data_IF_192485140463
#
_entry.id   IF_192485140463
#
_cell.length_a   1.000
_cell.length_b   1.000
_cell.length_c   1.000
_cell.angle_alpha   90.00
_cell.angle_beta   90.00
_cell.angle_gamma   90.00
#
_symmetry.space_group_name_H-M   'P 1'
#
loop_
_entity.id
_entity.type
_entity.pdbx_description
1 polymer ?
#
# COMPACT_ATOMS: atom_id res chain seq x y z
N UNK A 1 -6.20 37.94 36.38
CA UNK A 1 -5.39 37.82 34.55
C UNK A 1 -4.48 36.72 35.09
N UNK A 2 -4.89 35.80 34.08
CA UNK A 2 -3.81 34.89 33.48
C UNK A 2 -4.38 32.61 33.22
N UNK A 3 -5.46 33.15 33.22
CA UNK A 3 -6.87 32.12 32.81
C UNK A 3 -6.74 31.89 31.18
N UNK A 4 -5.98 32.61 30.21
CA UNK A 4 -6.02 32.57 28.92
C UNK A 4 -5.05 31.38 28.59
N UNK A 5 -4.02 30.99 29.11
CA UNK A 5 -3.12 30.32 28.70
C UNK A 5 -3.01 28.55 28.87
N UNK A 6 -4.42 28.20 29.27
CA UNK A 6 -4.85 26.88 28.84
C UNK A 6 -5.60 26.68 27.45
N UNK A 7 -6.24 27.69 26.89
CA UNK A 7 -7.14 27.07 26.06
C UNK A 7 -6.30 27.03 24.40
N UNK A 8 -5.22 27.79 24.29
CA UNK A 8 -4.17 27.30 23.07
C UNK A 8 -3.79 26.06 22.90
N UNK A 9 -3.26 25.16 24.08
CA UNK A 9 -2.71 23.77 23.83
C UNK A 9 -3.29 23.05 23.87
N UNK A 10 -5.10 22.82 23.33
CA UNK A 10 -5.55 21.76 22.36
C UNK A 10 -4.89 21.47 21.06
N UNK A 11 -3.59 21.50 21.08
CA UNK A 11 -2.75 21.55 20.09
C UNK A 11 -3.65 20.67 18.36
N UNK A 12 -3.76 20.90 17.57
CA UNK A 12 -4.19 20.08 16.45
C UNK A 12 -4.58 18.62 16.49
N UNK A 13 -5.60 18.14 16.97
CA UNK A 13 -6.08 16.55 17.01
C UNK A 13 -6.20 16.33 15.00
N UNK A 14 -4.81 15.32 14.70
CA UNK A 14 -4.98 15.28 13.35
C UNK A 14 -5.56 14.03 13.71
N UNK A 15 -7.11 13.94 13.09
CA UNK A 15 -8.45 13.60 13.14
C UNK A 15 -8.66 12.05 12.21
N UNK A 16 -9.14 11.23 12.49
CA UNK A 16 -9.15 10.01 11.08
C UNK A 16 -7.90 9.12 10.70
N UNK A 17 -8.02 8.31 10.97
CA UNK A 17 -6.61 7.12 10.79
C UNK A 17 -6.53 7.28 9.30
N UNK A 18 -5.06 7.83 9.13
CA UNK A 18 -4.47 7.95 7.82
C UNK A 18 -4.74 6.88 6.60
N UNK A 19 -5.14 6.02 6.97
CA UNK A 19 -5.05 4.43 6.32
C UNK A 19 -6.49 4.41 5.07
N UNK A 20 -7.18 5.28 6.07
CA UNK A 20 -8.49 5.69 4.93
C UNK A 20 -8.36 6.40 3.46
N UNK A 21 -7.59 7.27 3.91
CA UNK A 21 -7.13 7.76 2.53
C UNK A 21 -6.11 7.27 1.70
N UNK A 22 -5.06 6.29 2.18
CA UNK A 22 -4.78 5.40 1.24
C UNK A 22 -5.40 3.89 0.75
N UNK A 23 -6.86 3.72 1.89
CA UNK A 23 -7.65 2.95 0.85
C UNK A 23 -8.61 3.78 -0.20
N UNK A 24 -9.02 5.14 0.27
CA UNK A 24 -9.84 6.05 -0.98
C UNK A 24 -8.87 5.85 -2.37
N UNK A 25 -7.36 6.44 -2.32
CA UNK A 25 -6.43 6.82 -2.89
C UNK A 25 -6.38 4.94 -3.81
N UNK A 26 -5.78 4.17 -3.30
CA UNK A 26 -5.62 2.89 -3.96
C UNK A 26 -6.80 2.17 -4.65
N UNK A 27 -8.49 2.23 -4.57
CA UNK A 27 -9.56 2.20 -4.54
C UNK A 27 -10.06 2.89 -5.77
N UNK A 28 -9.79 4.08 -5.73
CA UNK A 28 -9.98 4.99 -6.84
C UNK A 28 -8.92 4.92 -8.17
N UNK A 29 -7.46 4.69 -7.56
CA UNK A 29 -6.87 4.23 -8.74
C UNK A 29 -7.05 3.06 -9.39
N UNK A 30 -7.47 1.71 -8.56
CA UNK A 30 -8.34 0.72 -9.59
C UNK A 30 -9.49 0.60 -10.06
N UNK A 31 -9.78 1.54 -9.73
CA UNK A 31 -11.18 1.80 -10.71
C UNK A 31 -11.41 2.46 -11.96
N UNK A 32 -10.36 3.46 -11.69
CA UNK A 32 -10.26 4.47 -12.76
C UNK A 32 -8.83 2.99 -13.37
N UNK A 33 -8.09 2.73 -13.44
CA UNK A 33 -7.41 1.89 -14.18
C UNK A 33 -7.85 0.33 -14.47
N UNK A 34 -9.46 0.03 -14.05
CA UNK A 34 -9.92 -0.76 -14.54
C UNK A 34 -11.02 0.10 -15.61
N UNK A 35 -11.90 0.99 -15.29
CA UNK A 35 -12.60 1.44 -16.34
C UNK A 35 -12.32 2.45 -17.28
N UNK A 36 -10.94 3.10 -17.52
CA UNK A 36 -10.57 3.43 -18.59
C UNK A 36 -8.95 3.64 -19.08
N UNK A 37 -8.40 2.75 -18.25
CA UNK A 37 -6.86 2.14 -18.73
C UNK A 37 -6.96 0.80 -18.99
N UNK A 38 -7.94 0.10 -18.98
CA UNK A 38 -8.06 -1.21 -19.34
C UNK A 38 -7.44 -2.52 -18.86
N UNK A 39 -6.89 -1.82 -17.17
CA UNK A 39 -6.01 -2.92 -16.92
C UNK A 39 -6.29 -4.12 -16.55
N UNK A 40 -7.25 -4.88 -17.65
CA UNK A 40 -7.63 -6.22 -17.37
C UNK A 40 -7.41 -6.89 -16.00
N UNK A 41 -7.73 -6.19 -15.16
CA UNK A 41 -7.84 -6.93 -13.66
C UNK A 41 -9.50 -7.32 -13.61
N UNK A 42 -9.24 -8.52 -13.39
CA UNK A 42 -10.63 -9.32 -13.18
C UNK A 42 -10.97 -9.39 -11.49
N UNK A 43 -12.45 -8.71 -11.72
CA UNK A 43 -13.36 -8.23 -10.05
C UNK A 43 -13.36 -9.56 -9.21
N UNK A 44 -12.98 -11.00 -9.46
CA UNK A 44 -13.11 -11.64 -9.31
C UNK A 44 -11.47 -12.11 -8.47
N UNK A 45 -10.76 -11.63 -9.13
CA UNK A 45 -9.28 -11.77 -8.90
C UNK A 45 -8.97 -10.57 -7.71
N UNK A 46 -9.66 -9.36 -7.28
CA UNK A 46 -9.89 -8.58 -6.51
C UNK A 46 -10.50 -9.59 -5.10
N UNK A 47 -12.13 -9.42 -5.52
CA UNK A 47 -12.28 -10.03 -4.19
C UNK A 47 -11.37 -11.31 -4.10
N UNK A 48 -11.02 -12.10 -4.48
CA UNK A 48 -9.94 -13.09 -3.89
C UNK A 48 -8.78 -13.06 -3.06
N UNK A 49 -8.06 -11.70 -3.64
CA UNK A 49 -7.20 -11.10 -2.96
C UNK A 49 -7.52 -11.03 -1.58
N UNK A 50 -8.26 -9.67 -1.44
CA UNK A 50 -9.24 -9.28 -0.74
C UNK A 50 -9.42 -10.69 0.70
N UNK A 51 -9.88 -11.15 -0.11
CA UNK A 51 -10.80 -12.81 0.70
C UNK A 51 -9.17 -13.04 1.52
N UNK A 52 -8.17 -13.49 0.78
CA UNK A 52 -7.47 -14.12 0.97
C UNK A 52 -6.49 -13.33 2.12
N UNK A 53 -5.89 -12.03 1.93
CA UNK A 53 -5.88 -11.01 2.92
C UNK A 53 -6.28 -11.24 3.97
N UNK A 54 -7.26 -11.12 4.30
CA UNK A 54 -8.09 -10.79 5.21
C UNK A 54 -8.36 -12.26 6.26
N UNK A 55 -8.15 -13.10 5.77
CA UNK A 55 -8.53 -14.48 5.72
C UNK A 55 -7.00 -14.89 6.90
N UNK A 56 -6.08 -14.64 6.15
CA UNK A 56 -4.35 -14.59 6.85
C UNK A 56 -4.65 -13.76 7.43
N UNK A 57 -4.96 -12.63 7.61
CA UNK A 57 -4.73 -11.53 8.83
C UNK A 57 -5.42 -12.18 9.67
N UNK A 58 -6.30 -12.66 10.22
CA UNK A 58 -7.20 -13.23 11.08
C UNK A 58 -6.66 -14.21 11.50
N UNK A 59 -6.10 -14.99 10.80
CA UNK A 59 -5.40 -16.32 10.94
C UNK A 59 -4.67 -15.92 11.67
N UNK A 60 -3.05 -15.52 11.59
CA UNK A 60 -2.28 -15.00 11.95
C UNK A 60 -2.41 -13.65 13.06
N UNK A 61 -2.95 -13.25 12.93
CA UNK A 61 -3.60 -12.14 13.96
C UNK A 61 -3.71 -13.10 15.25
N UNK A 62 -4.90 -14.23 14.82
CA UNK A 62 -4.93 -14.77 16.51
C UNK A 62 -4.05 -15.63 16.98
N UNK A 63 -2.93 -16.19 16.14
CA UNK A 63 -1.64 -17.60 16.46
C UNK A 63 -1.05 -16.09 17.15
N UNK A 64 -1.05 -14.80 17.12
CA UNK A 64 0.13 -14.12 18.10
C UNK A 64 -0.43 -13.21 19.14
N UNK A 65 -1.56 -13.56 19.37
CA UNK A 65 -2.29 -12.92 20.71
C UNK A 65 -3.38 -11.89 20.11
N UNK A 66 -3.31 -11.20 18.71
CA UNK A 66 -4.19 -9.94 18.83
C UNK A 66 -5.88 -10.39 18.55
N UNK A 67 -5.68 -9.54 19.86
CA UNK A 67 -7.74 -9.63 20.25
C UNK A 67 -8.61 -8.65 19.27
N UNK A 68 -8.33 -7.76 18.39
CA UNK A 68 -8.93 -6.64 17.57
C UNK A 68 -8.53 -7.33 16.53
N UNK A 69 -9.59 -7.66 15.60
CA UNK A 69 -9.70 -7.58 13.70
C UNK A 69 -9.06 -6.15 13.92
N UNK A 70 -7.80 -6.01 12.74
CA UNK A 70 -7.96 -4.38 11.80
C UNK A 70 -7.61 -4.69 10.64
N UNK A 71 -9.00 -4.66 9.84
CA UNK A 71 -9.01 -5.22 8.42
C UNK A 71 -8.42 -4.00 6.87
N UNK A 72 -8.29 -2.95 7.85
CA UNK A 72 -7.88 -1.29 7.38
C UNK A 72 -6.23 -2.20 6.29
N UNK A 73 -5.28 -2.56 7.64
CA UNK A 73 -3.84 -2.92 6.61
C UNK A 73 -3.93 -4.01 5.77
N UNK A 74 -4.75 -4.99 6.02
CA UNK A 74 -4.75 -6.27 4.76
C UNK A 74 -5.44 -5.69 3.83
N UNK A 75 -6.77 -4.74 4.19
CA UNK A 75 -7.11 -4.16 2.75
C UNK A 75 -6.31 -3.29 1.90
N UNK A 76 -5.29 -2.78 1.84
CA UNK A 76 -4.47 -1.66 1.73
C UNK A 76 -3.36 -2.51 0.96
N UNK A 77 -3.01 -3.62 1.74
CA UNK A 77 -2.18 -4.36 1.10
C UNK A 77 -2.67 -5.38 -0.39
N UNK A 78 -3.75 -5.51 -0.11
CA UNK A 78 -4.49 -6.19 -1.12
C UNK A 78 -5.16 -5.18 -2.48
N UNK A 79 -5.38 -4.04 -2.31
CA UNK A 79 -6.06 -3.21 -3.20
C UNK A 79 -4.14 -2.76 -4.00
N UNK A 80 -3.49 -2.76 -3.21
CA UNK A 80 -2.17 -2.64 -3.77
C UNK A 80 -1.79 -3.73 -4.83
N UNK A 81 -1.86 -4.53 -4.06
CA UNK A 81 -1.61 -6.39 -5.20
C UNK A 81 -2.60 -6.11 -5.95
N UNK A 82 -3.89 -5.90 -6.33
CA UNK A 82 -4.52 -5.90 -7.40
C UNK A 82 -4.37 -4.53 -8.61
N UNK A 83 -3.80 -3.59 -7.79
CA UNK A 83 -3.08 -2.82 -8.88
C UNK A 83 -2.05 -3.01 -9.18
N UNK A 84 -1.28 -3.63 -8.50
CA UNK A 84 0.63 -4.11 -9.15
C UNK A 84 0.44 -5.48 -9.85
N UNK A 85 0.33 -6.66 -9.37
CA UNK A 85 0.45 -7.91 -9.82
C UNK A 85 -0.64 -8.07 -10.71
N UNK A 86 0.68 -8.81 -11.76
CA UNK A 86 -0.20 -9.11 -12.81
C UNK A 86 -0.03 -10.68 -13.34
N UNK A 87 -0.57 -11.68 -13.38
CA UNK A 87 -1.06 -13.16 -13.05
C UNK A 87 -2.32 -14.03 -13.66
N UNK A 88 -2.26 -14.41 -14.35
CA UNK A 88 -3.27 -15.37 -14.87
C UNK A 88 -3.90 -16.74 -13.93
N UNK A 89 -2.63 -17.22 -12.87
CA UNK A 89 -3.23 -18.00 -12.08
C UNK A 89 -3.94 -17.30 -10.50
N UNK A 90 -4.51 -18.00 -10.15
CA UNK A 90 -5.52 -17.88 -8.88
C UNK A 90 -5.07 -18.38 -7.72
N UNK A 91 -3.85 -19.37 -7.78
CA UNK A 91 -3.30 -19.96 -6.71
C UNK A 91 -1.90 -18.44 -6.82
N UNK A 92 -1.18 -18.35 -7.27
CA UNK A 92 0.10 -17.36 -7.22
C UNK A 92 -0.99 -15.89 -7.05
N UNK A 93 -1.43 -15.51 -6.97
CA UNK A 93 -2.70 -14.56 -6.61
C UNK A 93 -2.94 -14.77 -4.97
N UNK A 94 -3.69 -15.99 -4.22
CA UNK A 94 -3.76 -16.51 -3.49
C UNK A 94 -2.30 -15.98 -2.66
N UNK A 95 -1.36 -16.57 -2.97
CA UNK A 95 0.22 -17.19 -2.53
C UNK A 95 0.70 -15.44 -2.33
N UNK A 96 0.40 -14.78 -2.72
CA UNK A 96 0.83 -13.30 -3.14
C UNK A 96 0.03 -12.60 -1.61
N UNK A 97 -1.40 -12.77 -1.87
CA UNK A 97 -1.83 -12.09 -0.17
C UNK A 97 -1.22 -12.92 0.95
N UNK A 98 -1.29 -13.81 0.22
CA UNK A 98 -0.62 -14.97 1.73
C UNK A 98 0.73 -14.50 2.61
N UNK A 99 1.80 -14.43 1.23
CA UNK A 99 2.94 -13.97 1.78
C UNK A 99 2.82 -12.58 1.74
N UNK A 100 2.33 -11.49 1.41
CA UNK A 100 2.08 -9.83 2.27
C UNK A 100 1.89 -9.96 3.61
N UNK A 101 0.67 -10.68 3.66
CA UNK A 101 0.17 -10.65 5.11
C UNK A 101 0.93 -11.53 6.33
N UNK A 102 1.31 -12.45 5.63
CA UNK A 102 2.38 -13.46 6.47
C UNK A 102 3.45 -12.98 6.61
N UNK A 103 4.35 -12.22 6.11
CA UNK A 103 5.67 -11.70 6.09
C UNK A 103 5.60 -10.77 7.05
N UNK A 104 4.17 -9.58 7.49
CA UNK A 104 4.48 -8.99 8.61
C UNK A 104 4.05 -9.50 9.64
N UNK A 105 4.14 -10.40 9.80
CA UNK A 105 3.75 -11.06 11.69
C UNK A 105 5.26 -12.09 11.49
N UNK A 106 5.63 -13.04 10.03
CA UNK A 106 7.14 -13.51 10.75
C UNK A 106 8.30 -12.31 10.56
N UNK A 107 8.44 -11.57 9.64
CA UNK A 107 9.45 -10.60 9.73
C UNK A 107 9.44 -9.15 10.15
N UNK A 108 9.60 -9.66 11.61
CA UNK A 108 9.41 -8.39 12.24
C UNK A 108 11.08 -8.40 12.92
N UNK A 109 11.06 -6.67 13.17
CA UNK A 109 12.21 -6.75 14.33
C UNK A 109 11.73 -5.07 15.18
N UNK A 110 12.02 -5.32 16.58
CA UNK A 110 11.17 -4.56 17.69
C UNK A 110 9.69 -4.01 17.11
N UNK A 111 8.92 -5.36 17.13
CA UNK A 111 7.78 -5.19 17.48
C UNK A 111 7.31 -4.73 15.85
N UNK A 112 7.86 -4.19 14.65
CA UNK A 112 7.34 -3.66 13.93
C UNK A 112 7.58 -4.64 12.54
N UNK A 113 6.86 -4.80 11.43
CA UNK A 113 7.62 -5.45 10.37
C UNK A 113 8.48 -4.34 9.42
N UNK A 114 9.64 -5.30 8.87
CA UNK A 114 10.85 -4.64 8.14
C UNK A 114 9.78 -4.02 6.92
N UNK A 115 9.93 -5.15 5.75
CA UNK A 115 9.18 -4.49 4.81
C UNK A 115 7.73 -4.23 4.68
N UNK A 116 7.57 -3.31 3.56
CA UNK A 116 6.20 -3.33 3.12
C UNK A 116 5.66 -4.79 2.38
N UNK A 117 4.34 -5.01 2.66
CA UNK A 117 3.41 -5.93 2.69
C UNK A 117 3.77 -6.48 1.31
N UNK A 118 3.15 -5.83 0.80
CA UNK A 118 2.47 -5.66 -0.94
C UNK A 118 4.38 -5.95 -1.45
N UNK A 119 5.66 -4.97 -1.61
CA UNK A 119 6.35 -5.42 -2.11
C UNK A 119 7.26 -6.54 -1.67
N UNK A 120 7.10 -6.80 -0.49
CA UNK A 120 7.66 -8.57 -0.19
C UNK A 120 7.19 -9.46 -1.39
N UNK A 121 5.61 -9.41 -1.07
CA UNK A 121 4.94 -10.35 -1.88
C UNK A 121 5.27 -10.24 -3.11
N UNK A 122 5.41 -8.83 -3.64
CA UNK A 122 6.24 -9.15 -5.29
C UNK A 122 7.24 -9.10 -5.87
N UNK A 123 8.13 -8.76 -5.27
CA UNK A 123 9.60 -9.50 -5.38
C UNK A 123 9.84 -10.73 -5.33
N UNK A 124 9.31 -11.44 -4.32
CA UNK A 124 8.97 -12.77 -3.60
C UNK A 124 8.48 -13.80 -5.24
N UNK A 125 7.62 -12.99 -5.57
CA UNK A 125 6.84 -13.81 -6.91
C UNK A 125 7.33 -13.54 -7.99
N UNK A 126 7.84 -12.45 -8.24
CA UNK A 126 8.65 -12.09 -9.39
C UNK A 126 10.04 -12.58 -9.40
N UNK A 127 10.36 -13.16 -8.31
CA UNK A 127 11.99 -13.82 -8.06
C UNK A 127 12.19 -15.47 -8.86
N UNK A 128 10.98 -15.51 -8.12
CA UNK A 128 10.68 -16.96 -7.72
C UNK A 128 9.83 -17.89 -8.66
N UNK A 129 8.90 -17.42 -9.57
CA UNK A 129 7.92 -17.61 -10.42
C UNK A 129 7.88 -16.66 -11.22
N UNK A 130 8.01 -18.16 -12.70
CA UNK A 130 7.25 -17.35 -14.11
C UNK A 130 5.73 -16.62 -14.46
N UNK A 131 4.91 -16.93 -13.46
CA UNK A 131 3.63 -16.35 -13.72
C UNK A 131 3.09 -15.45 -12.49
N UNK A 132 4.22 -14.24 -12.29
CA UNK A 132 3.45 -13.24 -11.76
C UNK A 132 4.66 -12.07 -12.55
N UNK A 133 4.11 -11.00 -12.50
CA UNK A 133 5.31 -9.64 -12.86
C UNK A 133 4.25 -8.37 -12.66
N UNK A 134 4.73 -7.38 -13.00
CA UNK A 134 4.18 -5.94 -12.50
C UNK A 134 4.20 -5.27 -14.05
N UNK A 135 3.45 -4.56 -14.54
CA UNK A 135 3.25 -3.55 -16.08
C UNK A 135 3.39 -2.35 -15.48
N UNK A 136 4.91 -1.87 -16.15
CA UNK A 136 5.04 -0.63 -15.71
C UNK A 136 4.60 0.55 -16.83
N UNK A 137 4.23 0.10 -17.87
CA UNK A 137 3.67 1.04 -19.12
C UNK A 137 1.85 1.21 -19.06
N UNK A 138 1.34 0.29 -17.87
CA UNK A 138 0.04 0.49 -17.37
C UNK A 138 -0.77 2.21 -17.15
N UNK A 139 -0.27 2.88 -16.94
CA UNK A 139 -0.89 4.09 -16.47
C UNK A 139 -0.99 5.38 -17.44
N UNK A 140 -0.66 5.03 -18.52
CA UNK A 140 -0.30 5.67 -19.62
C UNK A 140 1.01 6.80 -19.67
N UNK A 141 0.65 8.23 -20.07
CA UNK A 141 1.28 8.98 -19.97
C UNK A 141 0.70 10.17 -19.97
N UNK A 142 -0.59 10.56 -20.12
CA UNK A 142 -1.63 11.57 -19.71
C UNK A 142 -1.23 12.59 -18.17
N UNK A 143 -0.41 13.38 -18.59
CA UNK A 143 -0.05 14.42 -17.46
C UNK A 143 -0.81 15.08 -16.50
N UNK A 144 -1.87 14.99 -16.88
CA UNK A 144 -3.07 14.92 -15.88
C UNK A 144 -3.20 13.77 -14.95
N UNK A 145 -3.03 12.52 -15.24
CA UNK A 145 -3.00 11.42 -14.22
C UNK A 145 -1.66 11.39 -13.83
N UNK A 146 -0.94 11.90 -14.16
CA UNK A 146 0.97 12.25 -12.97
C UNK A 146 0.24 13.11 -12.23
N UNK A 147 -0.02 14.16 -12.72
CA UNK A 147 -0.61 15.66 -11.54
C UNK A 147 -1.50 14.96 -10.42
N UNK A 148 -2.83 14.22 -10.97
CA UNK A 148 -3.94 13.25 -10.33
C UNK A 148 -2.90 12.72 -9.06
N UNK A 149 -2.05 11.90 -9.27
CA UNK A 149 -1.67 10.42 -8.48
C UNK A 149 -0.45 11.55 -7.35
N UNK A 150 0.14 12.00 -8.15
CA UNK A 150 1.15 12.91 -7.51
C UNK A 150 0.26 13.87 -5.86
N UNK A 151 -1.08 14.59 -6.75
CA UNK A 151 -1.78 15.01 -5.66
C UNK A 151 -2.26 13.93 -4.75
N UNK A 152 -2.80 12.98 -5.02
CA UNK A 152 -3.37 11.91 -3.69
C UNK A 152 -2.13 11.64 -3.41
N UNK A 153 -0.77 11.03 -3.57
CA UNK A 153 0.18 10.95 -2.86
C UNK A 153 0.69 12.04 -1.83
N UNK A 154 0.44 12.62 -2.30
CA UNK A 154 1.16 13.83 -1.23
C UNK A 154 -0.40 14.22 -0.47
N UNK A 155 -1.21 14.03 -0.53
CA UNK A 155 -2.22 13.94 0.22
C UNK A 155 -2.51 12.74 1.16
N UNK A 156 -2.06 11.72 1.14
CA UNK A 156 -1.56 10.12 1.72
C UNK A 156 -0.41 10.70 2.66
N UNK A 157 0.95 11.09 2.10
CA UNK A 157 1.87 11.21 2.94
C UNK A 157 1.69 12.60 4.08
N UNK A 158 1.15 13.62 3.68
CA UNK A 158 0.89 14.66 4.49
C UNK A 158 0.08 13.87 5.87
N UNK A 159 -1.18 13.21 5.65
CA UNK A 159 -1.76 12.80 6.50
C UNK A 159 -1.29 11.55 7.33
N UNK A 160 -0.37 10.93 6.67
CA UNK A 160 0.57 9.67 8.02
C UNK A 160 2.00 10.52 8.23
N UNK A 161 1.91 11.92 8.08
CA UNK A 161 3.34 12.19 8.77
C UNK A 161 4.49 11.47 7.75
N UNK A 162 4.66 11.63 7.08
CA UNK A 162 5.60 10.32 6.48
C UNK A 162 6.80 11.25 4.92
N UNK A 163 6.50 12.33 5.13
CA UNK A 163 7.30 12.94 3.88
C UNK A 163 8.77 13.21 3.78
N UNK A 164 9.28 12.57 5.62
CA UNK A 164 10.81 12.19 5.52
C UNK A 164 11.09 11.21 4.83
N UNK A 165 10.44 10.18 4.43
CA UNK A 165 10.76 9.47 3.38
C UNK A 165 11.01 9.35 2.20
N UNK A 166 9.68 10.15 2.08
CA UNK A 166 9.62 10.93 -0.22
C UNK A 166 11.03 11.87 -0.20
N UNK A 167 10.86 12.79 1.29
CA UNK A 167 12.58 13.02 0.43
C UNK A 167 13.77 12.54 0.56
N UNK A 168 13.79 11.88 1.22
CA UNK A 168 15.06 10.71 1.54
C UNK A 168 15.37 10.19 -0.31
N UNK A 169 13.64 9.35 -0.42
CA UNK A 169 14.37 9.00 -1.63
C UNK A 169 14.57 9.93 -2.69
N UNK A 170 14.01 11.02 -3.20
CA UNK A 170 13.40 12.07 -4.17
C UNK A 170 15.56 12.37 -3.91
N UNK A 171 15.90 12.77 -2.81
CA UNK A 171 17.18 13.21 -2.91
C UNK A 171 18.12 12.07 -3.36
N UNK A 172 18.32 11.35 -2.62
CA UNK A 172 18.94 10.17 -3.16
C UNK A 172 18.68 9.67 -4.47
N UNK A 173 17.69 9.40 -5.19
CA UNK A 173 17.58 9.37 -6.80
C UNK A 173 17.95 10.69 -7.37
N UNK A 174 17.91 11.69 -6.55
CA UNK A 174 18.60 13.19 -7.94
C UNK A 174 20.03 12.54 -7.91
N UNK A 175 20.78 12.81 -6.49
CA UNK A 175 22.03 12.35 -6.49
C UNK A 175 22.82 11.14 -6.99
N UNK A 176 22.15 10.00 -7.62
CA UNK A 176 22.44 8.71 -8.17
C UNK A 176 21.94 9.40 -9.64
N UNK A 177 21.30 9.96 -10.21
CA UNK A 177 20.75 10.32 -11.35
C UNK A 177 22.21 11.98 -11.92
N UNK A 178 22.68 12.44 -10.87
CA UNK A 178 23.23 13.62 -10.77
C UNK A 178 24.96 12.71 -10.78
N UNK A 179 25.56 11.90 -10.47
CA UNK A 179 25.98 11.44 -10.27
C UNK A 179 26.93 10.10 -11.53
N UNK A 180 25.50 9.64 -12.06
CA UNK A 180 25.87 9.04 -13.04
C UNK A 180 26.19 9.79 -14.50
N UNK A 181 26.26 11.29 -14.59
CA UNK A 181 25.91 11.88 -15.47
C UNK A 181 27.36 12.47 -16.38
#
# INVERSE_FOLDING_TARGET
MSTATSTLATRLRLPRDPRWYQITALTSLLAYGIVFLGFGVDPGRVALLVAMALAVQWLAGRSVGVERFDAKSPLISALSLSLLLRTSSLLLAMLAAALAIGSKFAIRRRGKHVFNPTNFALVVLIAVTDGAWVSPGQWGSAAILVFAMAAAGMIVLYRAARFDVTWAFLGSWAAILVGRA
#
